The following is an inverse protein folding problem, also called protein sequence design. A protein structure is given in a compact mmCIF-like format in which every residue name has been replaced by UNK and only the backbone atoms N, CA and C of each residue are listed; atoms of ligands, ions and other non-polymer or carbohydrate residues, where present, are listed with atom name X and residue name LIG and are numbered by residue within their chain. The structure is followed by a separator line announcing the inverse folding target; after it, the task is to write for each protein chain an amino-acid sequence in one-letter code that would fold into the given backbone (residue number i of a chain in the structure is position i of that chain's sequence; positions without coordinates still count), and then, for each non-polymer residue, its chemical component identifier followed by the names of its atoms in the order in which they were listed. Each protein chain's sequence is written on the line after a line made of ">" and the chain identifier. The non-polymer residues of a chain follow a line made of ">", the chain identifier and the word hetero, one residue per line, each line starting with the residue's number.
data_IF_330358335951
#
_entry.id   IF_330358335951
#
_cell.length_a   1.000
_cell.length_b   1.000
_cell.length_c   1.000
_cell.angle_alpha   90.00
_cell.angle_beta   90.00
_cell.angle_gamma   90.00
#
_symmetry.space_group_name_H-M   'P 1'
#
loop_
_entity.id
_entity.type
_entity.pdbx_description
1 polymer ?
#
# COMPACT_ATOMS: atom_id res chain seq x y z
N UNK A 1 -7.71 4.46 -3.89
CA UNK A 1 -6.62 4.72 -2.85
C UNK A 1 -5.78 5.06 -3.63
N UNK A 2 -4.61 4.71 -4.70
CA UNK A 2 -3.64 4.95 -5.27
C UNK A 2 -3.82 6.13 -6.14
N UNK A 3 -5.24 6.07 -6.59
CA UNK A 3 -5.86 7.81 -7.38
C UNK A 3 -5.56 8.64 -6.36
N UNK A 4 -5.78 8.79 -5.07
CA UNK A 4 -6.35 9.74 -4.20
C UNK A 4 -4.62 10.59 -3.89
N UNK A 5 -3.84 9.15 -3.87
CA UNK A 5 -2.59 9.91 -3.65
C UNK A 5 -1.65 10.72 -4.62
N UNK A 6 -2.19 10.12 -6.02
CA UNK A 6 -1.62 10.64 -6.69
C UNK A 6 -2.23 12.45 -7.43
N UNK A 7 -3.25 12.50 -6.98
CA UNK A 7 -4.09 13.80 -6.87
C UNK A 7 -3.58 14.30 -6.12
N UNK A 8 -3.69 14.19 -4.75
CA UNK A 8 -2.79 14.73 -3.50
C UNK A 8 -1.31 15.34 -4.14
N UNK A 9 -0.55 14.63 -4.34
CA UNK A 9 0.52 14.89 -4.69
C UNK A 9 1.11 15.70 -6.18
N UNK A 10 -0.42 15.53 -6.89
CA UNK A 10 -0.15 16.48 -8.16
C UNK A 10 -0.45 17.86 -7.28
N UNK A 11 -1.18 18.08 -6.51
CA UNK A 11 -1.71 19.71 -5.58
C UNK A 11 -0.36 19.80 -5.09
N UNK A 12 0.87 19.18 -5.11
CA UNK A 12 2.19 18.97 -3.96
C UNK A 12 2.12 19.38 -2.36
N UNK A 13 0.84 18.84 -2.27
CA UNK A 13 0.34 18.88 -0.59
C UNK A 13 0.93 17.94 -0.04
N UNK A 14 2.33 17.81 -0.34
CA UNK A 14 3.24 16.68 0.53
C UNK A 14 3.09 16.44 2.19
N UNK A 15 2.55 17.05 2.95
CA UNK A 15 2.26 16.39 4.63
C UNK A 15 0.83 15.97 4.49
N UNK A 16 -0.17 16.24 3.62
CA UNK A 16 -1.34 15.39 3.65
C UNK A 16 -0.85 13.86 2.86
N UNK A 17 -0.23 14.26 1.70
CA UNK A 17 0.19 12.68 0.92
C UNK A 17 0.99 11.96 2.13
N UNK A 18 1.34 12.15 2.95
CA UNK A 18 1.89 11.63 3.86
C UNK A 18 1.06 10.63 4.98
N UNK A 19 0.39 12.15 5.30
CA UNK A 19 -0.68 11.36 6.64
C UNK A 19 -1.53 10.14 5.91
N UNK A 20 -1.58 10.43 4.53
CA UNK A 20 -2.55 9.88 4.05
C UNK A 20 -2.04 8.12 3.60
N UNK A 21 -0.75 7.70 3.68
CA UNK A 21 0.24 7.08 3.16
C UNK A 21 0.06 6.23 4.35
N UNK A 22 0.77 6.91 6.17
CA UNK A 22 1.01 6.51 7.19
C UNK A 22 -0.06 6.34 7.90
N UNK A 23 -1.50 7.08 7.71
CA UNK A 23 -2.81 6.45 8.94
C UNK A 23 -3.73 5.85 8.14
N UNK A 24 -3.72 5.91 6.76
CA UNK A 24 -5.02 4.88 5.97
C UNK A 24 -4.60 4.07 4.59
N UNK A 25 -3.41 4.08 4.34
CA UNK A 25 -2.87 3.40 3.13
C UNK A 25 -2.06 2.20 3.91
N UNK A 26 -0.77 2.43 4.26
CA UNK A 26 -0.06 1.43 4.34
C UNK A 26 -0.33 0.35 5.55
N UNK A 27 -1.81 1.07 6.11
CA UNK A 27 -2.41 0.00 7.62
C UNK A 27 -2.69 -1.07 7.05
N UNK A 28 -3.28 -1.16 5.76
CA UNK A 28 -4.01 -2.68 5.14
C UNK A 28 -3.24 -2.82 3.40
N UNK A 29 -2.88 -1.91 3.50
CA UNK A 29 -2.28 -1.94 2.00
C UNK A 29 -1.24 -3.23 1.27
N UNK A 30 -0.99 -3.97 2.67
CA UNK A 30 0.25 -4.79 2.68
C UNK A 30 -1.78 -6.19 2.60
N UNK A 31 -2.43 -6.30 3.79
CA UNK A 31 -2.94 -7.86 3.78
C UNK A 31 -3.78 -7.70 2.46
N UNK A 32 -4.03 -7.28 1.98
CA UNK A 32 -4.94 -7.62 0.61
C UNK A 32 -4.12 -8.27 -0.45
N UNK A 33 -2.72 -7.66 -0.73
CA UNK A 33 -1.47 -8.60 -1.91
C UNK A 33 -1.40 -10.20 -1.51
N UNK A 34 -1.25 -10.32 0.27
CA UNK A 34 -0.94 -11.21 0.85
C UNK A 34 -1.65 -12.10 0.57
N UNK A 35 -3.03 -11.81 0.66
CA UNK A 35 -4.18 -12.78 0.15
C UNK A 35 -4.15 -13.42 -0.63
N UNK A 36 -4.17 -12.05 -1.69
CA UNK A 36 -4.41 -12.35 -3.33
C UNK A 36 -3.08 -14.09 -3.21
N UNK A 37 -1.52 -13.81 -2.90
CA UNK A 37 -0.90 -14.43 -2.80
C UNK A 37 -0.89 -15.61 -2.97
N UNK A 38 -2.06 -15.91 -1.31
CA UNK A 38 -2.55 -17.61 -0.82
C UNK A 38 -3.28 -17.89 -1.34
N UNK A 39 -4.32 -16.80 -1.72
CA UNK A 39 -5.24 -17.28 -2.48
C UNK A 39 -5.55 -18.14 -4.21
N UNK A 40 -5.86 -19.49 -4.43
CA UNK A 40 -6.31 -19.76 -5.55
C UNK A 40 -6.88 -19.15 -6.33
N UNK A 41 -6.28 -18.06 -7.12
CA UNK A 41 -6.90 -17.25 -8.53
C UNK A 41 -6.49 -18.11 -9.82
N UNK A 42 -7.89 -18.12 -10.91
CA UNK A 42 -7.93 -18.74 -11.63
C UNK A 42 -6.96 -18.61 -13.00
N UNK A 43 -5.90 -17.27 -12.81
CA UNK A 43 -4.65 -16.71 -13.08
C UNK A 43 -3.83 -16.48 -12.69
N UNK A 44 -2.36 -16.48 -12.65
CA UNK A 44 -1.20 -16.20 -12.18
C UNK A 44 -0.64 -15.02 -12.19
N UNK A 45 -1.53 -14.21 -13.11
CA UNK A 45 -0.89 -12.81 -13.21
C UNK A 45 -1.38 -11.85 -12.13
N UNK A 46 -2.57 -11.89 -11.43
CA UNK A 46 -3.01 -11.24 -9.94
C UNK A 46 -2.13 -11.69 -9.18
N UNK A 47 -1.34 -12.96 -8.71
CA UNK A 47 -0.27 -13.18 -7.77
C UNK A 47 0.93 -12.62 -8.02
N UNK A 48 1.36 -12.30 -9.23
CA UNK A 48 2.50 -11.80 -9.67
C UNK A 48 2.10 -10.30 -9.44
N UNK A 49 1.38 -9.70 -9.80
CA UNK A 49 0.96 -8.18 -9.54
C UNK A 49 0.97 -7.89 -7.89
N UNK A 50 0.23 -8.36 -7.61
CA UNK A 50 0.46 -8.33 -6.12
C UNK A 50 1.47 -8.71 -5.70
N UNK A 51 2.84 -9.27 -5.83
CA UNK A 51 4.22 -9.48 -5.06
C UNK A 51 5.01 -8.30 -6.09
N UNK A 52 4.51 -7.73 -6.75
CA UNK A 52 5.34 -6.62 -7.19
C UNK A 52 5.03 -4.97 -6.44
N UNK A 53 3.71 -5.44 -6.05
CA UNK A 53 3.05 -4.02 -5.67
C UNK A 53 3.31 -4.27 -4.01
N UNK A 54 3.45 -5.29 -3.32
CA UNK A 54 4.37 -5.43 -1.87
C UNK A 54 5.70 -5.19 -2.33
N UNK A 55 6.65 -5.10 -3.01
CA UNK A 55 8.10 -4.87 -3.40
C UNK A 55 8.02 -3.23 -3.59
N UNK A 56 7.33 -2.91 -4.51
CA UNK A 56 7.20 -1.30 -4.61
C UNK A 56 6.41 -0.26 -3.11
N UNK A 57 5.43 -1.37 -2.53
CA UNK A 57 5.58 -0.30 -1.55
C UNK A 57 6.32 -0.66 -0.43
N UNK A 58 7.35 -1.10 0.01
CA UNK A 58 8.08 -1.48 0.80
C UNK A 58 9.64 -0.47 0.68
N UNK A 59 9.85 -0.77 -0.66
CA UNK A 59 11.12 0.43 -1.37
C UNK A 59 10.39 1.97 -1.08
N UNK A 60 9.24 1.94 -1.15
CA UNK A 60 8.40 3.43 -0.78
C UNK A 60 8.37 3.90 0.86
N UNK A 61 8.11 2.89 1.58
CA UNK A 61 7.98 3.12 2.59
C UNK A 61 9.49 3.33 3.44
N UNK A 62 10.29 2.45 2.57
CA UNK A 62 12.05 2.34 2.96
C UNK A 62 12.92 4.19 2.37
N UNK A 63 11.96 4.78 1.47
CA UNK A 63 12.89 5.69 1.48
C UNK A 63 12.46 6.87 1.32
N UNK A 64 11.15 6.72 2.16
CA UNK A 64 10.53 8.01 2.49
C UNK A 64 10.40 7.49 3.49
N UNK A 65 10.95 6.82 4.56
CA UNK A 65 11.04 6.83 5.68
C UNK A 65 9.41 7.35 6.41
N UNK A 66 8.67 6.23 6.14
CA UNK A 66 7.12 6.31 6.73
C UNK A 66 6.80 5.31 7.73
N UNK A 67 6.16 5.80 8.56
CA UNK A 67 5.73 5.61 9.66
C UNK A 67 4.37 4.85 9.72
N UNK A 68 3.46 3.38 9.92
CA UNK A 68 3.10 3.06 9.84
C UNK A 68 1.90 3.11 11.48
N UNK A 69 1.08 3.82 11.34
CA UNK A 69 0.10 3.66 12.57
C UNK A 69 0.20 2.33 12.95
N UNK A 70 0.67 2.11 14.11
CA UNK A 70 -0.20 1.17 14.56
C UNK A 70 -1.95 0.68 14.75
N UNK A 71 -2.00 -0.33 14.28
CA UNK A 71 -3.30 -0.69 14.15
C UNK A 71 -3.59 -2.49 14.23
N UNK A 72 -4.87 -2.28 15.10
CA UNK A 72 -5.12 -3.87 15.24
C UNK A 72 -5.79 -4.26 14.47
N UNK A 73 -5.62 -4.62 13.12
CA UNK A 73 -6.73 -5.56 12.00
C UNK A 73 -7.30 -6.42 13.09
N UNK A 74 -8.49 -6.42 12.94
CA UNK A 74 -9.47 -7.44 13.35
C UNK A 74 -9.53 -8.52 12.07
N UNK A 75 -9.22 -9.82 12.62
CA UNK A 75 -9.08 -11.08 12.07
C UNK A 75 -10.73 -11.68 11.55
#
# INVERSE_FOLDING_TARGET
>A
MPLALVYILEQEHKPAARTLQEQHLLLWAYRYPELVQTTKLENDFYPILATIAIDYLKTLQTELKLTVAELELFH
#
